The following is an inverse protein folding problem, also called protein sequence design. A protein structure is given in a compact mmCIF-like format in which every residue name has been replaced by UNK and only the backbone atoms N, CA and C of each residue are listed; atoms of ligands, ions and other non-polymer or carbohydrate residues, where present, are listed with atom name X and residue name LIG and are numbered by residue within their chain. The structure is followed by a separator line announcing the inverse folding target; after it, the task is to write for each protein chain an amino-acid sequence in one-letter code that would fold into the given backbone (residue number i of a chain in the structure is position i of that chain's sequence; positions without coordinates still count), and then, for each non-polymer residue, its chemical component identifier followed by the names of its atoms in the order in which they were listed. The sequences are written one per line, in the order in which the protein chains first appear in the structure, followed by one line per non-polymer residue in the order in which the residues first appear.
data_IF_886846191389
#
_entry.id   IF_886846191389
#
_cell.length_a   1.000
_cell.length_b   1.000
_cell.length_c   1.000
_cell.angle_alpha   90.00
_cell.angle_beta   90.00
_cell.angle_gamma   90.00
#
_symmetry.space_group_name_H-M   'P 1'
#
loop_
_entity.id
_entity.type
_entity.pdbx_description
1 polymer ?
#
# COMPACT_ATOMS: atom_id res chain seq x y z
N UNK A 1 -3.18 -0.70 2.98
CA UNK A 1 -2.67 0.62 2.10
C UNK A 1 -3.29 1.26 3.51
N UNK A 2 -2.14 2.72 3.51
CA UNK A 2 -2.68 3.84 4.82
C UNK A 2 -2.72 5.18 3.67
N UNK A 3 -3.65 5.69 4.04
CA UNK A 3 -4.05 6.46 3.41
C UNK A 3 -3.88 7.76 4.49
N UNK A 4 -3.75 9.49 4.16
CA UNK A 4 -3.92 10.11 4.61
C UNK A 4 -4.78 10.91 4.00
N UNK A 5 -6.02 11.69 3.97
CA UNK A 5 -7.11 12.41 3.67
C UNK A 5 -7.06 13.98 4.60
N UNK A 6 -7.23 15.04 3.29
CA UNK A 6 -6.52 16.38 3.63
C UNK A 6 -7.83 16.88 3.17
N UNK A 7 -9.11 17.31 3.90
CA UNK A 7 -10.48 17.66 2.94
C UNK A 7 -11.04 18.10 4.76
N UNK A 8 -11.47 19.45 3.86
CA UNK A 8 -12.11 20.55 5.07
C UNK A 8 -14.19 20.22 4.82
N UNK A 9 -14.28 19.77 3.79
CA UNK A 9 -15.99 19.18 3.36
C UNK A 9 -15.99 18.23 4.37
N UNK A 10 -17.32 17.86 5.41
CA UNK A 10 -16.68 17.00 6.15
C UNK A 10 -17.71 15.78 5.32
N UNK A 11 -18.69 16.47 4.66
CA UNK A 11 -19.90 15.50 3.66
C UNK A 11 -18.94 14.69 2.73
N UNK A 12 -17.87 15.28 2.29
CA UNK A 12 -16.74 14.29 1.12
C UNK A 12 -15.76 13.90 2.04
N UNK A 13 -15.18 14.23 3.26
CA UNK A 13 -14.24 13.41 3.92
C UNK A 13 -14.91 12.17 4.42
N UNK A 14 -16.26 12.20 5.24
CA UNK A 14 -16.97 11.01 5.84
C UNK A 14 -17.10 9.94 4.38
N UNK A 15 -17.22 10.93 3.08
CA UNK A 15 -17.80 9.93 2.13
C UNK A 15 -16.73 8.84 1.51
N UNK A 16 -15.26 10.06 1.55
CA UNK A 16 -14.17 9.25 1.01
C UNK A 16 -13.84 7.96 1.85
N UNK A 17 -14.08 8.21 3.49
CA UNK A 17 -13.29 7.50 4.07
C UNK A 17 -14.14 6.38 4.23
N UNK A 18 -15.54 6.26 4.19
CA UNK A 18 -16.24 5.61 4.07
C UNK A 18 -15.64 4.24 3.12
N UNK A 19 -15.57 4.89 1.60
CA UNK A 19 -15.53 4.31 0.53
C UNK A 19 -13.62 3.52 0.85
N UNK A 20 -13.04 4.08 1.43
CA UNK A 20 -11.53 3.24 1.82
C UNK A 20 -11.75 2.49 2.63
N UNK A 21 -12.40 2.32 3.46
CA UNK A 21 -13.11 1.59 4.70
C UNK A 21 -13.36 0.21 4.12
N UNK A 22 -14.18 -0.02 3.03
CA UNK A 22 -15.20 -0.85 2.59
C UNK A 22 -13.86 -1.12 1.15
N UNK A 23 -13.00 -0.65 0.84
CA UNK A 23 -11.77 -0.79 -0.07
C UNK A 23 -10.45 -1.68 1.00
N UNK A 24 -11.13 -1.64 2.36
CA UNK A 24 -9.97 -2.57 3.08
C UNK A 24 -8.97 -1.49 3.58
N UNK A 25 -8.44 -0.36 3.30
CA UNK A 25 -8.15 0.54 3.74
C UNK A 25 -7.88 1.18 5.04
N UNK A 26 -6.86 1.70 5.42
CA UNK A 26 -6.85 2.68 6.82
C UNK A 26 -6.64 4.11 6.51
N UNK A 27 -7.31 4.90 6.78
CA UNK A 27 -8.04 6.41 6.86
C UNK A 27 -7.48 7.35 7.48
N UNK A 28 -6.40 8.20 7.84
CA UNK A 28 -6.40 9.57 8.80
C UNK A 28 -7.43 10.40 7.70
N UNK A 29 -7.91 10.85 8.46
CA UNK A 29 -8.22 12.16 8.14
C UNK A 29 -8.04 13.84 9.31
N UNK A 30 -7.57 14.81 8.58
CA UNK A 30 -7.99 16.02 8.91
C UNK A 30 -8.56 16.97 8.19
N UNK A 31 -8.67 18.33 8.44
CA UNK A 31 -9.79 19.07 7.75
C UNK A 31 -8.81 19.87 7.91
N UNK A 32 -7.59 20.41 7.95
CA UNK A 32 -6.77 21.50 7.62
C UNK A 32 -5.09 21.25 7.44
N UNK A 33 -4.64 21.95 6.17
CA UNK A 33 -3.98 21.86 5.55
C UNK A 33 -2.34 21.89 6.23
N UNK A 34 -1.93 22.70 6.81
CA UNK A 34 -0.90 22.87 8.42
C UNK A 34 -1.07 20.96 9.00
N UNK A 35 -2.01 20.91 9.63
CA UNK A 35 -2.19 19.67 9.98
C UNK A 35 -2.19 18.69 9.42
N UNK A 36 -2.64 18.39 7.80
CA UNK A 36 -2.09 16.98 7.27
C UNK A 36 -0.45 17.09 6.79
N UNK A 37 -0.12 18.23 7.15
CA UNK A 37 1.43 18.81 7.00
C UNK A 37 2.62 18.07 7.64
N UNK A 38 1.90 18.46 8.81
CA UNK A 38 2.83 17.81 10.14
C UNK A 38 2.58 16.10 10.33
N UNK A 39 1.21 15.62 10.15
CA UNK A 39 1.18 14.29 9.74
C UNK A 39 1.69 13.59 9.03
N UNK A 40 1.76 14.27 7.38
CA UNK A 40 2.58 13.33 6.64
C UNK A 40 3.97 13.60 7.34
N UNK A 41 4.63 14.29 7.68
CA UNK A 41 5.93 14.42 7.47
C UNK A 41 6.31 13.44 8.99
N UNK A 42 5.45 13.11 10.14
CA UNK A 42 5.64 12.34 11.01
C UNK A 42 5.53 10.69 10.87
N UNK A 43 4.32 10.12 10.41
CA UNK A 43 3.71 8.85 9.69
C UNK A 43 3.86 8.49 8.02
N UNK A 44 4.25 7.04 8.28
CA UNK A 44 4.43 7.08 7.03
C UNK A 44 2.80 6.29 6.19
N UNK A 45 2.57 6.88 5.26
CA UNK A 45 1.48 6.93 4.49
C UNK A 45 1.79 6.30 3.09
N UNK A 46 1.51 5.30 2.68
CA UNK A 46 1.34 4.83 1.10
C UNK A 46 0.99 5.79 0.40
N UNK A 47 -0.40 6.72 0.64
CA UNK A 47 -0.66 7.74 -0.43
C UNK A 47 -1.23 8.74 0.51
N UNK A 48 -1.59 10.07 0.11
CA UNK A 48 -2.47 11.45 0.34
C UNK A 48 -3.00 11.52 -0.23
N UNK A 49 -4.33 12.13 -0.16
CA UNK A 49 -5.33 12.67 -0.87
C UNK A 49 -5.67 13.61 -0.31
N UNK A 50 -5.52 15.14 -1.19
CA UNK A 50 -5.60 16.20 -0.79
C UNK A 50 -6.52 17.24 -1.55
N UNK A 51 -7.01 18.19 -0.46
CA UNK A 51 -8.12 18.93 -1.41
C UNK A 51 -6.80 20.25 -1.46
N UNK A 52 -7.36 21.39 -2.94
CA UNK A 52 -6.57 22.41 -3.17
C UNK A 52 -7.04 23.60 -2.13
N UNK A 53 -8.52 23.16 -2.21
CA UNK A 53 -9.40 24.56 -1.56
C UNK A 53 -9.21 24.13 0.25
N UNK A 54 -8.79 24.37 1.08
CA UNK A 54 -8.19 24.40 2.63
C UNK A 54 -8.47 25.74 2.89
N UNK A 55 -8.76 25.66 4.42
CA UNK A 55 -9.42 26.82 5.20
C UNK A 55 -8.27 27.58 5.54
N UNK A 56 -6.99 27.50 5.93
CA UNK A 56 -5.83 27.56 6.32
C UNK A 56 -5.08 27.95 5.82
N UNK A 57 -4.53 26.80 4.49
CA UNK A 57 -3.23 27.04 3.51
C UNK A 57 -4.07 26.32 2.07
N UNK A 58 -3.40 26.42 1.22
CA UNK A 58 -3.54 26.16 -0.40
C UNK A 58 -2.81 24.61 -0.25
N UNK A 59 -3.57 23.72 -0.86
CA UNK A 59 -3.34 22.38 -0.99
C UNK A 59 -2.17 22.23 -1.86
N UNK A 60 -1.78 23.14 -2.70
CA UNK A 60 -0.73 23.35 -3.35
C UNK A 60 0.86 23.69 -2.50
N UNK A 61 0.37 24.53 -1.77
CA UNK A 61 1.02 25.04 -0.66
C UNK A 61 1.54 23.90 0.42
N UNK A 62 0.89 22.93 0.83
CA UNK A 62 0.74 21.61 1.07
C UNK A 62 1.87 20.91 0.73
N UNK A 63 1.48 20.79 -0.42
CA UNK A 63 1.90 19.95 -1.43
C UNK A 63 3.75 20.19 -1.27
N UNK A 64 3.94 21.49 -2.04
CA UNK A 64 5.44 22.52 -2.27
C UNK A 64 6.07 21.95 -0.92
N UNK A 65 5.25 22.06 0.42
CA UNK A 65 6.13 21.86 1.46
C UNK A 65 6.64 20.40 1.63
N UNK A 66 5.70 19.94 1.55
CA UNK A 66 6.07 18.34 1.74
C UNK A 66 7.04 17.89 1.12
N UNK A 67 6.87 17.96 -0.23
CA UNK A 67 8.47 18.09 -1.34
C UNK A 67 9.87 18.98 -0.84
N UNK A 68 9.83 19.66 -0.70
CA UNK A 68 10.58 20.52 0.25
C UNK A 68 11.07 19.68 1.53
N UNK A 69 10.54 19.33 2.20
CA UNK A 69 10.50 18.18 3.64
C UNK A 69 11.71 17.13 3.34
N UNK A 70 11.60 16.73 1.70
CA UNK A 70 11.79 15.26 1.18
C UNK A 70 10.73 14.25 1.75
N UNK A 71 9.83 14.32 1.39
CA UNK A 71 8.69 13.72 1.52
C UNK A 71 7.86 13.15 0.86
N UNK A 72 8.33 12.01 0.33
CA UNK A 72 7.96 11.42 -1.32
C UNK A 72 6.81 10.58 -1.30
N UNK A 73 5.82 11.23 -0.51
CA UNK A 73 4.55 9.99 -0.55
C UNK A 73 3.76 10.23 -1.35
N UNK A 74 3.44 9.46 -2.48
CA UNK A 74 2.76 10.04 -3.51
C UNK A 74 1.32 10.82 -3.21
N UNK A 75 1.14 11.78 -4.10
CA UNK A 75 -0.15 12.42 -3.54
C UNK A 75 -1.25 12.49 -4.54
N UNK A 76 -2.48 12.35 -4.52
CA UNK A 76 -3.46 12.75 -5.13
C UNK A 76 -4.35 13.94 -5.28
N UNK A 77 -4.21 14.32 -5.67
CA UNK A 77 -4.94 15.65 -5.13
C UNK A 77 -6.67 15.29 -6.28
N UNK A 78 -7.23 15.80 -4.80
CA UNK A 78 -8.70 15.77 -5.39
C UNK A 78 -9.24 17.35 -5.32
N UNK A 79 -9.84 18.38 -6.01
CA UNK A 79 -10.74 19.32 -6.23
C UNK A 79 -11.60 19.35 -7.03
N UNK A 80 -12.67 20.51 -6.63
CA UNK A 80 -13.45 21.19 -7.62
C UNK A 80 -13.51 22.03 -8.76
N UNK A 81 -12.13 22.21 -9.09
CA UNK A 81 -11.45 22.65 -9.53
C UNK A 81 -11.45 22.09 -10.92
N UNK A 82 -11.97 22.82 -12.24
CA UNK A 82 -12.15 21.98 -13.45
C UNK A 82 -10.96 22.39 -14.50
N UNK A 83 -10.53 23.08 -14.46
CA UNK A 83 -9.55 24.35 -15.21
C UNK A 83 -8.56 23.63 -15.39
N UNK A 84 -7.84 23.60 -17.11
CA UNK A 84 -6.68 22.87 -17.23
C UNK A 84 -5.55 22.81 -17.05
N UNK A 85 -5.70 24.58 -16.10
CA UNK A 85 -4.44 25.44 -15.97
C UNK A 85 -3.95 24.84 -14.22
N UNK A 86 -5.26 24.79 -13.60
CA UNK A 86 -5.04 24.19 -12.41
C UNK A 86 -4.85 22.55 -12.15
N UNK A 87 -4.82 21.54 -13.18
CA UNK A 87 -4.42 20.29 -13.28
C UNK A 87 -2.57 19.97 -13.37
N UNK A 88 -2.79 21.20 -14.24
CA UNK A 88 -1.39 21.12 -15.29
C UNK A 88 -0.25 21.64 -14.16
N UNK A 89 -0.58 23.01 -13.32
CA UNK A 89 -0.24 23.38 -12.12
C UNK A 89 -0.07 22.29 -10.97
N UNK A 90 -1.08 21.29 -10.54
CA UNK A 90 -1.01 20.17 -9.56
C UNK A 90 -0.20 19.31 -9.51
N UNK A 91 -0.15 18.74 -11.18
CA UNK A 91 0.98 17.98 -11.49
C UNK A 91 2.56 18.44 -11.59
N UNK A 92 2.51 19.94 -11.71
CA UNK A 92 3.55 20.54 -11.86
C UNK A 92 4.74 20.31 -10.58
N UNK A 93 3.87 20.78 -9.39
CA UNK A 93 4.49 20.74 -8.19
C UNK A 93 4.69 19.50 -7.32
N UNK A 94 4.40 18.47 -8.18
CA UNK A 94 4.65 17.28 -7.52
C UNK A 94 3.76 16.04 -7.31
N UNK A 95 2.46 16.44 -7.61
CA UNK A 95 1.40 15.69 -7.48
C UNK A 95 1.27 14.40 -8.69
N UNK A 96 0.88 13.13 -8.06
CA UNK A 96 1.11 12.04 -9.02
C UNK A 96 -0.11 11.68 -9.96
N UNK A 97 -0.79 12.08 -9.67
CA UNK A 97 -2.27 12.03 -10.23
C UNK A 97 -3.63 13.55 -10.04
N UNK A 98 -4.36 13.95 -10.64
CA UNK A 98 -5.67 14.57 -10.61
C UNK A 98 -6.95 14.28 -10.33
N UNK A 99 -7.93 14.75 -9.77
CA UNK A 99 -9.44 13.96 -9.48
C UNK A 99 -9.88 15.09 -9.47
N UNK A 100 -10.99 15.13 -9.81
CA UNK A 100 -12.11 16.48 -10.01
C UNK A 100 -13.48 15.66 -9.29
N UNK A 101 -14.04 16.67 -8.72
CA UNK A 101 -14.93 16.62 -7.82
C UNK A 101 -16.19 16.98 -8.76
N UNK A 102 -17.36 16.38 -8.70
CA UNK A 102 -17.50 14.80 -8.17
C UNK A 102 -16.99 13.56 -8.97
N UNK A 103 -17.02 12.94 -8.29
CA UNK A 103 -16.32 11.61 -8.99
C UNK A 103 -17.00 10.25 -8.44
N UNK A 104 -16.57 9.51 -9.30
CA UNK A 104 -17.11 8.09 -9.16
C UNK A 104 -16.16 7.23 -8.05
N UNK A 105 -16.68 6.13 -7.07
CA UNK A 105 -16.05 5.44 -6.34
C UNK A 105 -14.54 4.41 -6.88
N UNK A 106 -15.15 3.95 -8.00
CA UNK A 106 -14.44 3.15 -8.93
C UNK A 106 -13.13 3.76 -9.23
N UNK A 107 -13.59 5.08 -9.67
CA UNK A 107 -12.27 5.90 -10.56
C UNK A 107 -11.20 6.36 -9.28
N UNK A 108 -11.57 7.01 -8.04
CA UNK A 108 -10.98 6.72 -6.85
C UNK A 108 -10.35 6.20 -7.24
N UNK A 109 -10.60 4.52 -6.32
CA UNK A 109 -10.42 3.73 -6.03
C UNK A 109 -8.74 3.02 -7.66
N UNK A 110 -9.22 3.21 -8.36
CA UNK A 110 -8.73 2.47 -9.40
C UNK A 110 -7.70 3.93 -9.35
N UNK A 111 -7.38 5.05 -9.51
CA UNK A 111 -6.44 5.85 -9.26
C UNK A 111 -5.84 5.52 -8.44
N UNK A 112 -6.29 5.20 -6.75
CA UNK A 112 -5.26 5.44 -5.50
C UNK A 112 -4.48 4.23 -5.90
N UNK A 113 -4.76 3.06 -6.60
CA UNK A 113 -4.17 1.55 -6.31
C UNK A 113 -2.97 2.14 -7.25
N UNK A 114 -3.38 2.22 -8.60
CA UNK A 114 -2.13 2.79 -9.34
C UNK A 114 -1.17 3.44 -9.36
N UNK A 115 -1.17 4.84 -8.63
CA UNK A 115 -0.25 5.51 -7.81
C UNK A 115 0.62 4.94 -6.94
N UNK A 116 -0.11 4.25 -5.77
CA UNK A 116 1.04 3.29 -4.94
C UNK A 116 1.79 1.98 -5.77
N UNK A 117 0.85 1.76 -6.64
CA UNK A 117 1.52 0.88 -7.47
C UNK A 117 2.90 1.26 -7.90
N UNK A 118 2.36 2.48 -8.66
CA UNK A 118 4.09 3.15 -9.92
C UNK A 118 5.05 3.28 -9.07
N UNK A 119 4.50 4.13 -7.65
CA UNK A 119 5.51 4.29 -6.75
C UNK A 119 6.32 3.54 -6.03
N UNK A 120 6.03 1.83 -6.11
CA UNK A 120 6.37 0.88 -5.80
C UNK A 120 7.55 0.24 -6.59
N UNK A 121 6.93 0.94 -7.92
CA UNK A 121 8.09 0.73 -9.08
C UNK A 121 7.56 -0.68 -9.80
N UNK A 122 6.01 -0.42 -9.59
CA UNK A 122 5.54 -1.76 -10.24
C UNK A 122 4.61 -0.84 -11.76
N UNK A 123 4.48 -1.55 -12.53
CA UNK A 123 3.88 -1.28 -14.04
C UNK A 123 2.56 -1.78 -14.13
N UNK A 124 2.50 -2.98 -13.41
CA UNK A 124 1.36 -3.74 -13.88
C UNK A 124 0.69 -3.65 -12.10
N UNK A 125 -0.60 -4.47 -12.67
CA UNK A 125 -1.38 -4.84 -11.10
C UNK A 125 -1.32 -5.80 -11.03
N UNK A 126 -0.45 -6.96 -11.52
CA UNK A 126 -0.18 -8.03 -11.50
C UNK A 126 1.38 -8.08 -10.97
N UNK A 127 1.93 -9.21 -9.76
CA UNK A 127 3.05 -8.69 -8.83
C UNK A 127 3.06 -10.10 -9.10
N UNK A 128 4.30 -11.01 -9.63
CA UNK A 128 4.63 -12.49 -9.70
C UNK A 128 5.91 -12.88 -8.91
N UNK A 129 5.64 -13.65 -8.23
CA UNK A 129 7.02 -14.45 -7.67
C UNK A 129 6.87 -16.17 -7.79
N UNK A 130 7.62 -16.29 -8.40
CA UNK A 130 7.72 -17.67 -9.12
C UNK A 130 6.32 -17.81 -9.46
N UNK A 131 5.97 -19.14 -8.99
CA UNK A 131 4.36 -19.76 -9.41
C UNK A 131 3.49 -18.64 -8.75
N UNK A 132 3.27 -17.81 -7.80
CA UNK A 132 2.72 -17.06 -7.04
C UNK A 132 2.25 -15.73 -7.91
N UNK A 133 1.18 -15.71 -8.07
CA UNK A 133 0.46 -14.23 -8.56
C UNK A 133 -0.01 -13.53 -7.40
N UNK A 134 -0.29 -12.27 -7.21
CA UNK A 134 -0.76 -11.15 -6.58
C UNK A 134 -1.38 -10.54 -7.52
N UNK A 135 -2.71 -10.09 -7.81
CA UNK A 135 -3.34 -9.07 -8.14
C UNK A 135 -3.98 -7.89 -7.28
N UNK A 136 -2.96 -6.72 -7.62
CA UNK A 136 -3.34 -5.46 -6.13
C UNK A 136 -5.00 -4.75 -6.54
N UNK A 137 -5.29 -4.97 -8.22
CA UNK A 137 -6.46 -4.82 -8.30
C UNK A 137 -7.87 -5.32 -7.81
N UNK A 138 -8.14 -6.70 -8.20
CA UNK A 138 -8.90 -7.35 -7.44
C UNK A 138 -8.54 -8.00 -6.14
N UNK A 139 -7.19 -7.28 -5.41
CA UNK A 139 -7.11 -7.99 -3.69
C UNK A 139 -7.08 -9.24 -3.97
N UNK A 140 -6.73 -10.36 -5.00
CA UNK A 140 -6.99 -11.68 -5.11
C UNK A 140 -5.33 -12.35 -4.91
N UNK A 141 -5.46 -13.15 -4.72
CA UNK A 141 -3.83 -14.15 -4.98
C UNK A 141 -4.11 -15.79 -5.46
N UNK A 142 -3.48 -16.02 -6.69
CA UNK A 142 -3.08 -17.28 -7.15
C UNK A 142 -1.61 -18.00 -7.14
N UNK A 143 -1.52 -19.26 -7.66
CA UNK A 143 -1.07 -19.82 -7.88
C UNK A 143 -1.27 -21.12 -9.09
N UNK A 144 -0.33 -20.75 -10.31
CA UNK A 144 -0.77 -21.23 -11.60
C UNK A 144 -1.92 -21.35 -11.99
N UNK A 145 -2.28 -19.75 -11.27
CA UNK A 145 -4.12 -19.20 -12.34
C UNK A 145 -5.04 -19.88 -11.16
N UNK A 146 -4.40 -20.72 -10.29
CA UNK A 146 -5.63 -21.11 -8.99
C UNK A 146 -5.75 -20.21 -7.92
N UNK A 147 -7.17 -20.11 -7.40
CA UNK A 147 -7.33 -18.88 -6.20
C UNK A 147 -6.80 -19.60 -5.34
N UNK A 148 -5.85 -18.72 -4.16
CA UNK A 148 -5.67 -19.12 -2.82
C UNK A 148 -6.91 -18.22 -2.03
N UNK A 149 -7.86 -18.55 -1.07
CA UNK A 149 -8.46 -17.90 -0.60
C UNK A 149 -7.69 -17.47 0.50
N UNK A 150 -7.49 -16.08 0.58
CA UNK A 150 -6.97 -15.46 1.94
C UNK A 150 -8.52 -14.43 2.69
N UNK A 151 -7.84 -14.20 3.97
CA UNK A 151 -8.65 -13.07 4.55
C UNK A 151 -7.87 -12.19 4.65
N UNK A 152 -8.98 -10.78 4.72
CA UNK A 152 -8.76 -9.60 4.43
C UNK A 152 -6.85 -9.06 5.14
N UNK A 153 -6.65 -9.82 5.95
CA UNK A 153 -5.75 -9.59 6.77
C UNK A 153 -4.45 -10.12 6.20
N UNK A 154 -4.57 -11.40 6.00
CA UNK A 154 -3.89 -12.32 5.16
C UNK A 154 -2.95 -11.66 3.71
N UNK A 155 -4.04 -11.46 3.06
CA UNK A 155 -3.99 -10.95 1.89
C UNK A 155 -3.21 -9.18 2.01
N UNK A 156 -3.81 -8.49 2.92
CA UNK A 156 -2.65 -7.29 3.19
C UNK A 156 -1.51 -7.78 3.66
N UNK A 157 -1.35 -8.28 4.39
CA UNK A 157 0.49 -9.27 4.50
C UNK A 157 1.22 -9.25 3.26
N UNK A 158 0.12 -10.14 2.68
CA UNK A 158 1.06 -10.77 1.09
C UNK A 158 0.63 -9.22 -0.23
N UNK A 159 0.08 -8.48 0.35
CA UNK A 159 0.26 -7.25 -0.28
C UNK A 159 1.32 -6.62 -0.03
N UNK A 160 1.70 -6.35 0.81
CA UNK A 160 2.59 -5.67 1.77
C UNK A 160 3.92 -6.17 1.27
N UNK A 161 3.82 -7.41 1.44
CA UNK A 161 5.34 -8.01 0.82
C UNK A 161 5.46 -8.37 -0.30
N UNK A 162 4.50 -8.59 -1.52
CA UNK A 162 4.43 -8.20 -2.69
C UNK A 162 4.71 -6.08 -3.29
N UNK A 163 4.37 -5.99 -3.20
CA UNK A 163 4.67 -4.56 -3.59
C UNK A 163 6.48 -4.04 -2.78
N UNK A 164 6.46 -4.43 -2.12
CA UNK A 164 8.15 -4.85 -1.21
C UNK A 164 9.16 -5.61 -1.52
N UNK A 165 8.74 -7.07 -2.34
CA UNK A 165 9.73 -7.85 -2.75
C UNK A 165 10.94 -7.55 -2.63
N UNK A 166 11.85 -8.82 -2.15
CA UNK A 166 13.43 -8.96 -1.52
C UNK A 166 13.58 -7.67 -0.89
N UNK A 167 12.35 -7.32 0.22
CA UNK A 167 12.45 -6.14 1.44
C UNK A 167 12.20 -6.69 2.46
N UNK A 168 13.30 -6.97 3.61
CA UNK A 168 12.91 -7.17 4.74
C UNK A 168 11.84 -6.11 5.28
N UNK A 169 11.02 -7.08 5.77
CA UNK A 169 9.64 -5.77 6.74
C UNK A 169 9.73 -5.90 7.93
N UNK A 170 9.23 -5.19 8.86
CA UNK A 170 9.75 -5.42 9.67
C UNK A 170 7.57 -5.72 10.87
N UNK A 171 7.76 -6.07 12.11
CA UNK A 171 6.18 -6.46 12.64
C UNK A 171 5.64 -4.99 12.50
N UNK A 172 6.17 -4.35 13.08
CA UNK A 172 5.66 -2.90 13.18
C UNK A 172 4.98 -2.53 11.56
N UNK A 173 5.81 -2.59 10.91
CA UNK A 173 5.44 -2.00 9.39
C UNK A 173 4.50 -2.80 9.18
N UNK A 174 4.10 -3.86 9.50
CA UNK A 174 2.84 -4.69 9.11
C UNK A 174 1.45 -4.52 9.99
N UNK A 175 1.52 -4.04 11.48
CA UNK A 175 0.87 -4.02 11.97
C UNK A 175 0.42 -2.71 11.64
N UNK A 176 1.27 -1.14 11.35
CA UNK A 176 0.70 -0.02 11.12
C UNK A 176 0.15 -0.07 9.60
N UNK A 177 0.15 -1.12 8.59
CA UNK A 177 -0.17 -1.59 7.39
C UNK A 177 -1.81 -1.70 7.84
N UNK A 178 -1.34 -2.49 8.88
CA UNK A 178 -3.11 -3.56 8.77
C UNK A 178 -4.19 -2.64 9.95
N UNK A 179 -3.49 -2.17 10.61
CA UNK A 179 -4.46 -1.50 11.97
C UNK A 179 -4.43 0.34 12.38
N UNK A 180 -3.50 0.86 11.72
CA UNK A 180 -3.32 2.22 11.87
C UNK A 180 -2.86 2.78 13.18
N UNK A 181 -2.13 2.19 14.06
CA UNK A 181 -2.03 2.51 15.16
C UNK A 181 -3.29 3.09 16.36
N UNK A 182 -3.98 2.20 15.67
CA UNK A 182 -5.66 2.18 16.61
C UNK A 182 -5.57 0.71 17.06
N UNK A 183 -6.21 0.71 18.10
CA UNK A 183 -6.55 -0.95 18.62
C UNK A 183 -5.70 -1.85 18.21
N UNK A 184 -4.50 -1.48 17.64
CA UNK A 184 -3.38 -2.24 17.89
C UNK A 184 -3.31 -3.77 18.57
N UNK A 185 -3.13 -4.57 18.32
CA UNK A 185 -2.94 -5.68 18.95
C UNK A 185 -1.31 -6.20 19.02
N UNK A 186 -0.95 -6.90 20.06
CA UNK A 186 0.36 -7.23 20.19
C UNK A 186 0.55 -7.90 18.86
N UNK A 187 2.59 -7.59 18.75
CA UNK A 187 3.17 -7.90 17.84
C UNK A 187 2.96 -8.85 17.28
N UNK A 188 2.77 -9.90 18.15
CA UNK A 188 2.70 -11.36 17.87
C UNK A 188 1.48 -12.10 16.90
N UNK A 189 0.43 -11.07 16.27
CA UNK A 189 -0.64 -11.09 16.15
C UNK A 189 0.16 -11.25 14.32
N UNK A 190 1.00 -10.98 13.82
CA UNK A 190 1.60 -10.67 12.47
C UNK A 190 2.60 -11.94 12.48
N UNK A 191 3.03 -12.42 13.59
CA UNK A 191 3.27 -14.23 13.30
C UNK A 191 2.12 -15.11 13.18
N UNK A 192 1.18 -14.76 13.83
CA UNK A 192 -0.05 -16.11 13.36
C UNK A 192 -0.42 -15.62 12.05
N UNK A 193 -0.47 -14.19 11.45
CA UNK A 193 -1.11 -14.12 9.82
C UNK A 193 0.09 -14.68 9.16
N UNK A 194 0.88 -14.56 9.35
CA UNK A 194 2.52 -15.21 8.60
C UNK A 194 2.44 -16.50 8.59
N UNK A 195 2.08 -17.42 9.75
CA UNK A 195 2.19 -18.83 9.71
C UNK A 195 0.93 -19.41 8.95
N UNK A 196 -0.20 -18.54 9.26
CA UNK A 196 -1.61 -18.93 8.50
C UNK A 196 -1.13 -19.00 6.61
N UNK A 197 -0.95 -17.73 6.69
CA UNK A 197 -0.26 -17.36 5.01
C UNK A 197 0.51 -18.29 4.58
N UNK A 198 1.65 -18.87 5.04
CA UNK A 198 2.46 -19.47 4.77
C UNK A 198 1.92 -21.01 4.46
N UNK A 199 1.20 -21.92 5.64
CA UNK A 199 0.60 -22.60 5.28
C UNK A 199 -0.39 -22.73 3.95
N UNK A 200 -1.44 -21.55 3.60
CA UNK A 200 -2.29 -21.66 2.55
C UNK A 200 -1.50 -21.30 1.42
N UNK A 201 -0.34 -21.05 1.36
CA UNK A 201 0.71 -20.77 -0.03
C UNK A 201 1.28 -22.28 -0.09
N UNK A 202 1.79 -22.50 0.83
CA UNK A 202 2.66 -24.32 0.56
C UNK A 202 1.52 -25.55 0.34
N UNK A 203 0.13 -25.10 0.97
CA UNK A 203 -0.70 -26.41 0.55
C UNK A 203 -0.84 -26.40 -1.43
N UNK A 204 -1.19 -24.48 -1.32
CA UNK A 204 -1.35 -24.70 -3.14
C UNK A 204 -0.03 -25.01 -3.99
N UNK A 205 1.24 -24.57 -3.60
CA UNK A 205 2.07 -24.94 -4.04
C UNK A 205 2.64 -26.16 -4.36
N UNK A 206 2.61 -26.58 -3.50
CA UNK A 206 2.70 -28.53 -3.03
C UNK A 206 4.31 -28.79 -2.01
N UNK A 207 4.25 -27.18 -1.17
CA UNK A 207 5.36 -26.90 -0.26
C UNK A 207 6.56 -25.62 0.09
N UNK A 208 6.24 -25.43 -1.73
CA UNK A 208 7.26 -24.05 -1.67
C UNK A 208 6.93 -23.14 -0.66
N UNK A 209 8.48 -22.57 -0.36
CA UNK A 209 8.32 -21.29 0.60
C UNK A 209 9.01 -20.14 0.22
N UNK A 210 7.82 -19.34 0.10
CA UNK A 210 7.69 -17.78 -0.32
C UNK A 210 7.90 -16.71 0.36
N UNK A 211 8.05 -16.61 1.61
CA UNK A 211 7.90 -16.04 2.90
C UNK A 211 8.85 -16.30 3.83
N UNK A 212 10.09 -15.81 3.58
CA UNK A 212 11.16 -16.27 4.50
C UNK A 212 11.34 -15.22 5.94
N UNK A 213 11.87 -15.79 7.12
CA UNK A 213 11.84 -15.04 8.25
C UNK A 213 13.41 -14.36 8.05
N UNK A 214 13.46 -13.21 8.62
CA UNK A 214 15.17 -12.94 8.96
C UNK A 214 15.04 -12.37 10.08
N UNK A 215 15.73 -13.12 11.31
CA UNK A 215 15.49 -13.31 12.59
C UNK A 215 15.91 -12.07 13.21
N UNK A 216 15.47 -11.59 14.33
CA UNK A 216 15.21 -9.83 14.80
C UNK A 216 14.81 -9.03 13.90
N UNK A 217 14.41 -8.99 12.49
CA UNK A 217 14.04 -8.08 11.91
C UNK A 217 13.15 -8.08 10.91
N UNK A 218 11.77 -9.28 10.68
CA UNK A 218 11.03 -9.93 10.38
C UNK A 218 11.30 -10.37 9.47
N UNK A 219 9.88 -10.42 8.46
CA UNK A 219 9.92 -10.97 7.16
C UNK A 219 9.93 -10.95 5.53
N UNK A 220 10.79 -11.54 4.70
CA UNK A 220 10.56 -11.05 3.42
C UNK A 220 9.76 -12.11 2.29
N UNK A 221 9.80 -11.68 1.29
CA UNK A 221 9.02 -11.89 -0.01
C UNK A 221 9.93 -12.45 -1.03
N UNK A 222 10.06 -13.77 -1.69
CA UNK A 222 11.23 -13.91 -1.97
C UNK A 222 11.00 -14.89 -3.44
N UNK A 223 11.33 -15.18 -4.34
CA UNK A 223 11.12 -16.47 -5.18
C UNK A 223 11.45 -17.44 -4.51
N UNK A 224 10.62 -18.55 -4.34
CA UNK A 224 10.83 -20.15 -4.17
C UNK A 224 12.49 -20.05 -4.29
N UNK A 225 13.71 -20.83 -3.49
CA UNK A 225 14.52 -21.49 -3.95
C UNK A 225 14.26 -22.61 -4.64
N UNK A 226 14.56 -22.69 -6.00
CA UNK A 226 14.86 -24.50 -6.26
C UNK A 226 15.68 -24.93 -5.38
N UNK A 227 15.78 -26.29 -4.38
CA UNK A 227 16.74 -26.41 -3.82
C UNK A 227 17.54 -27.41 -5.00
N UNK A 228 18.80 -26.86 -5.56
CA UNK A 228 19.65 -27.68 -6.19
C UNK A 228 19.69 -28.76 -5.16
N UNK A 229 19.36 -29.84 -5.77
CA UNK A 229 19.34 -31.21 -5.74
C UNK A 229 21.03 -31.63 -5.36
N UNK A 230 21.48 -31.02 -4.35
CA UNK A 230 23.06 -31.72 -4.14
C UNK A 230 23.49 -33.02 -4.82
N UNK A 231 23.56 -32.94 -5.44
CA UNK A 231 24.58 -33.87 -6.01
C UNK A 231 26.07 -34.45 -5.29
N UNK A 232 25.60 -36.06 -4.67
CA UNK A 232 26.91 -36.17 -3.29
C UNK A 232 28.56 -35.98 -4.57
N UNK A 233 28.90 -34.76 -4.11
CA UNK A 233 30.55 -35.57 -4.46
C UNK A 233 30.45 -37.21 -4.51
N UNK A 234 30.78 -37.77 -5.16
CA UNK A 234 31.26 -39.58 -5.30
C UNK A 234 32.92 -39.15 -5.33
N UNK A 235 33.60 -38.76 -3.67
CA UNK A 235 34.79 -39.62 -3.44
C UNK A 235 34.94 -40.76 -3.84
N UNK A 236 35.89 -40.98 -5.20
CA UNK A 236 36.66 -42.05 -5.55
C UNK A 236 37.75 -42.20 -5.56
N UNK A 237 38.93 -42.54 -4.97
CA UNK A 237 39.91 -43.35 -4.84
C UNK A 237 41.03 -41.88 -4.80
#
# INVERSE_FOLDING_TARGET
MRVLLVEDDKATASTIELMLKAGGYVCDVTDLGEDGLEIGKIYDYDIIILDLVLPDIDGYEVLRRLRAARIDTPTLILSGLNEPDSKIKGLGVGADDYLTKPFDRGELMARLQAIVRRSKGHSQSLIRTGRLTVNLETRTAAVDDQPVHLTGKEYGILELLALRKGTTLTKEMFLNHLYNGRDEPELKIIDVFVCKLRKKLAKATGGESYIETVWGRGYVLRDPHSDEVGTPESSAA
#
